data_IF_411847338730
#
_entry.id   IF_411847338730
#
_cell.length_a   1.000
_cell.length_b   1.000
_cell.length_c   1.000
_cell.angle_alpha   90.00
_cell.angle_beta   90.00
_cell.angle_gamma   90.00
#
_symmetry.space_group_name_H-M   'P 1'
#
loop_
_entity.id
_entity.type
_entity.pdbx_description
1 polymer ?
#
# COMPACT_ATOMS: atom_id res chain seq x y z
N UNK A 1 -3.48 -22.60 -3.98
CA UNK A 1 -3.95 -20.76 -3.81
C UNK A 1 -2.23 -20.24 -3.49
N UNK A 2 -1.87 -19.43 -4.13
CA UNK A 2 -0.43 -19.21 -3.25
C UNK A 2 -1.07 -18.16 -2.77
N UNK A 3 0.11 -17.82 -1.20
CA UNK A 3 0.23 -16.71 -0.51
C UNK A 3 0.62 -15.56 -1.09
N UNK A 4 -0.27 -14.82 -0.60
CA UNK A 4 0.10 -13.01 -1.10
C UNK A 4 1.37 -12.37 -0.75
N UNK A 5 1.65 -11.41 -1.60
CA UNK A 5 2.75 -10.35 -1.39
C UNK A 5 2.40 -9.64 -0.63
N UNK A 6 2.83 -9.30 0.62
CA UNK A 6 1.93 -7.72 0.99
C UNK A 6 3.05 -6.85 1.38
N UNK A 7 2.97 -5.92 0.67
CA UNK A 7 3.59 -4.77 1.18
C UNK A 7 3.41 -4.07 2.51
N UNK A 8 4.27 -3.53 3.24
CA UNK A 8 4.39 -2.64 4.51
C UNK A 8 4.78 -1.77 4.16
N UNK A 9 3.65 -0.84 4.20
CA UNK A 9 4.40 0.54 3.97
C UNK A 9 3.26 1.82 4.60
N UNK A 10 3.83 3.01 5.05
CA UNK A 10 2.82 3.81 5.37
C UNK A 10 2.41 4.53 4.13
N UNK A 11 1.39 5.33 4.61
CA UNK A 11 1.16 6.07 2.89
C UNK A 11 2.01 7.31 2.48
N UNK A 12 1.66 7.72 1.41
CA UNK A 12 2.42 8.27 0.64
C UNK A 12 3.91 7.97 0.39
N UNK A 13 4.22 6.65 0.53
CA UNK A 13 5.52 6.04 0.43
C UNK A 13 5.97 5.10 -1.14
N UNK A 14 5.42 5.25 -2.15
CA UNK A 14 5.35 4.93 -3.63
C UNK A 14 4.79 3.91 -3.38
N UNK A 15 3.25 3.34 -2.50
CA UNK A 15 3.50 1.94 -2.79
C UNK A 15 2.21 1.28 -3.46
N UNK A 16 1.13 2.89 -4.29
CA UNK A 16 0.47 2.35 -5.41
C UNK A 16 1.55 2.05 -6.43
N UNK A 17 2.14 2.76 -6.87
CA UNK A 17 3.15 2.46 -8.02
C UNK A 17 3.85 1.07 -7.83
N UNK A 18 4.51 0.90 -7.01
CA UNK A 18 5.22 -0.11 -6.70
C UNK A 18 4.57 -1.63 -6.37
N UNK A 19 3.32 -1.26 -6.16
CA UNK A 19 2.01 -2.21 -6.18
C UNK A 19 1.68 -2.52 -7.70
N UNK A 20 1.25 -1.66 -8.81
CA UNK A 20 0.99 -2.11 -10.37
C UNK A 20 2.58 -2.31 -10.96
N UNK A 21 3.50 -2.16 -10.34
CA UNK A 21 4.59 -2.53 -10.79
C UNK A 21 4.56 -3.71 -11.02
N UNK A 22 4.87 -4.48 -9.50
CA UNK A 22 4.73 -5.94 -9.20
C UNK A 22 4.11 -6.79 -9.68
N UNK A 23 2.88 -6.62 -9.66
CA UNK A 23 1.40 -6.76 -10.44
C UNK A 23 1.45 -6.71 -11.96
N UNK A 24 2.14 -6.21 -12.72
CA UNK A 24 2.43 -6.25 -13.99
C UNK A 24 2.91 -8.10 -14.23
N UNK A 25 4.08 -8.60 -13.71
CA UNK A 25 4.69 -9.53 -13.71
C UNK A 25 3.57 -10.58 -13.99
N UNK A 26 4.29 -11.57 -15.04
CA UNK A 26 3.44 -12.57 -15.84
C UNK A 26 2.70 -13.34 -14.59
N UNK A 27 3.34 -13.35 -13.67
CA UNK A 27 2.94 -14.59 -12.55
C UNK A 27 2.67 -13.91 -11.08
N UNK A 28 1.61 -12.36 -10.81
CA UNK A 28 1.21 -11.58 -10.18
C UNK A 28 0.56 -10.89 -10.73
N UNK A 29 -0.77 -10.45 -9.90
CA UNK A 29 -1.73 -9.54 -9.89
C UNK A 29 -1.66 -8.48 -8.75
N UNK A 30 -1.72 -7.14 -9.41
CA UNK A 30 -1.73 -6.17 -8.31
C UNK A 30 -2.17 -5.83 -7.85
N UNK A 31 -3.11 -5.83 -6.46
CA UNK A 31 -4.35 -4.87 -6.38
C UNK A 31 -4.57 -3.94 -5.40
N UNK A 32 -5.39 -3.00 -5.80
CA UNK A 32 -5.46 -1.91 -5.11
C UNK A 32 -5.96 -2.02 -4.01
N UNK A 33 -6.26 -0.81 -2.71
CA UNK A 33 -6.03 -0.78 -1.41
C UNK A 33 -7.04 -1.65 -1.55
N UNK A 34 -6.77 -2.80 -1.05
CA UNK A 34 -8.56 -3.76 -0.47
C UNK A 34 -9.02 -3.74 1.13
N UNK A 35 -7.93 -3.02 1.86
CA UNK A 35 -7.60 -2.86 3.48
C UNK A 35 -8.45 -4.33 4.00
N UNK A 36 -8.18 -5.52 3.83
CA UNK A 36 -9.16 -6.35 4.08
C UNK A 36 -8.60 -7.31 5.61
N UNK A 37 -7.33 -6.57 6.01
CA UNK A 37 -6.49 -6.64 7.09
C UNK A 37 -7.09 -5.94 8.35
N UNK A 38 -7.97 -4.93 8.26
CA UNK A 38 -8.20 -4.05 9.18
C UNK A 38 -9.69 -4.99 10.02
N UNK A 39 -9.88 -5.87 9.94
CA UNK A 39 -11.79 -6.37 10.40
C UNK A 39 -11.58 -7.61 10.30
N UNK A 40 -11.76 -8.19 11.56
CA UNK A 40 -11.86 -9.65 11.37
C UNK A 40 -13.40 -10.23 10.63
N UNK A 41 -14.30 -9.15 10.23
CA UNK A 41 -15.82 -9.71 9.69
C UNK A 41 -15.96 -8.92 8.48
N UNK A 42 -16.63 -8.89 7.40
CA UNK A 42 -17.17 -8.31 6.29
C UNK A 42 -18.05 -6.57 6.70
N UNK A 43 -18.88 -7.17 7.53
CA UNK A 43 -19.35 -6.20 8.30
C UNK A 43 -19.03 -5.09 9.13
N UNK A 44 -17.82 -5.60 10.06
CA UNK A 44 -16.83 -5.11 10.94
C UNK A 44 -15.90 -3.93 9.54
N UNK A 45 -15.63 -4.84 9.07
CA UNK A 45 -14.64 -3.92 7.62
C UNK A 45 -15.42 -2.21 6.73
N UNK A 46 -16.52 -2.81 7.21
CA UNK A 46 -17.89 -2.41 6.50
C UNK A 46 -17.99 -1.00 7.32
N UNK A 47 -18.51 -1.35 8.56
CA UNK A 47 -18.69 -0.51 9.12
C UNK A 47 -17.50 0.44 9.86
N UNK A 48 -16.46 0.48 9.95
CA UNK A 48 -15.08 0.93 10.62
C UNK A 48 -14.62 1.87 9.00
N UNK A 49 -15.21 1.69 8.09
CA UNK A 49 -15.12 2.66 6.64
C UNK A 49 -16.20 3.20 6.43
N UNK A 50 -17.05 3.51 6.99
CA UNK A 50 -18.45 4.11 7.03
C UNK A 50 -18.21 5.62 7.46
N UNK A 51 -17.64 6.34 7.42
CA UNK A 51 -16.92 7.72 7.66
C UNK A 51 -15.77 8.22 6.71
N UNK A 52 -15.10 7.02 5.91
CA UNK A 52 -14.43 7.02 4.86
C UNK A 52 -14.68 6.06 3.58
N UNK A 53 -15.03 6.13 3.05
CA UNK A 53 -15.92 5.64 2.22
C UNK A 53 -14.84 5.32 1.07
N UNK A 54 -14.16 6.45 0.32
CA UNK A 54 -12.98 5.64 0.00
C UNK A 54 -12.18 4.43 0.41
N UNK A 55 -12.15 4.13 1.61
CA UNK A 55 -11.08 3.14 2.44
C UNK A 55 -12.24 1.96 1.14
N UNK A 56 -13.04 1.47 1.07
CA UNK A 56 -13.65 0.30 0.15
C UNK A 56 -13.57 0.69 -1.55
N UNK A 57 -13.44 1.80 -1.74
CA UNK A 57 -13.51 1.70 -3.41
C UNK A 57 -12.42 0.34 -4.24
N UNK A 58 -11.26 0.60 -3.39
CA UNK A 58 -9.84 -0.66 -3.93
C UNK A 58 -10.54 -1.99 -4.08
N UNK A 59 -11.10 -2.32 -2.91
CA UNK A 59 -11.84 -3.33 -2.62
C UNK A 59 -13.13 -3.66 -3.78
N UNK A 60 -14.03 -3.00 -3.50
CA UNK A 60 -15.31 -2.90 -4.78
C UNK A 60 -14.90 -3.13 -6.01
N UNK A 61 -13.79 -2.20 -6.84
CA UNK A 61 -13.11 -2.46 -7.74
C UNK A 61 -12.52 -3.42 -7.37
N UNK A 62 -11.79 -4.16 -7.31
CA UNK A 62 -11.37 -5.45 -7.63
C UNK A 62 -12.40 -6.52 -7.63
N UNK A 63 -13.25 -6.43 -6.56
CA UNK A 63 -14.54 -7.21 -6.69
C UNK A 63 -15.00 -7.29 -8.44
N UNK A 64 -15.42 -6.04 -8.62
CA UNK A 64 -16.20 -5.54 -9.80
C UNK A 64 -14.84 -6.06 -10.94
N UNK A 65 -13.99 -5.66 -10.73
CA UNK A 65 -12.83 -6.26 -12.11
C UNK A 65 -13.06 -7.48 -12.17
N UNK A 66 -13.13 -8.24 -10.98
CA UNK A 66 -12.85 -9.52 -10.43
C UNK A 66 -14.27 -10.91 -11.24
N UNK A 67 -15.25 -10.04 -10.83
CA UNK A 67 -16.87 -11.14 -11.49
C UNK A 67 -17.24 -10.33 -12.92
N UNK A 68 -17.15 -9.28 -13.06
CA UNK A 68 -17.73 -8.89 -14.02
C UNK A 68 -16.75 -8.33 -15.36
N UNK A 69 -15.25 -8.29 -15.06
CA UNK A 69 -14.65 -8.40 -16.63
C UNK A 69 -14.54 -5.96 -16.31
N UNK A 70 -15.11 -5.69 -15.61
CA UNK A 70 -15.36 -4.39 -15.88
C UNK A 70 -15.50 -3.71 -14.49
N UNK A 71 -15.27 -1.98 -14.64
CA UNK A 71 -15.61 -1.61 -13.39
C UNK A 71 -16.12 -0.67 -13.93
N UNK A 72 -17.92 -0.99 -13.49
CA UNK A 72 -18.98 0.45 -14.20
C UNK A 72 -19.90 0.82 -12.46
N UNK A 73 -20.50 1.73 -12.87
CA UNK A 73 -21.10 1.86 -11.55
C UNK A 73 -22.31 0.70 -11.00
N UNK A 74 -22.88 0.07 -12.25
CA UNK A 74 -23.27 -1.36 -11.91
C UNK A 74 -22.84 -2.59 -11.12
N UNK A 75 -21.43 -2.64 -12.02
CA UNK A 75 -20.46 -4.05 -11.54
C UNK A 75 -19.99 -3.66 -10.08
N UNK A 76 -19.95 -2.30 -9.66
CA UNK A 76 -19.52 -1.36 -8.27
C UNK A 76 -20.99 -2.16 -7.49
N UNK A 77 -22.04 -1.94 -7.47
CA UNK A 77 -23.15 -2.11 -7.40
C UNK A 77 -22.73 -3.55 -6.73
N UNK A 78 -23.22 -4.46 -8.01
CA UNK A 78 -23.06 -5.71 -7.84
C UNK A 78 -22.08 -6.00 -6.49
N UNK A 79 -20.88 -5.22 -6.74
CA UNK A 79 -19.95 -5.71 -5.24
C UNK A 79 -20.40 -5.48 -4.24
N UNK A 80 -20.76 -4.44 -4.48
CA UNK A 80 -21.42 -4.08 -2.92
C UNK A 80 -22.38 -4.66 -2.35
N UNK A 81 -23.53 -5.20 -2.96
CA UNK A 81 -24.77 -6.36 -2.93
C UNK A 81 -23.88 -6.96 -2.26
N UNK A 82 -22.89 -8.00 -2.94
CA UNK A 82 -22.09 -9.51 -2.87
C UNK A 82 -21.53 -9.02 -1.68
N UNK A 83 -20.72 -8.42 -0.84
CA UNK A 83 -20.54 -7.86 -0.24
C UNK A 83 -21.23 -7.77 1.25
N UNK A 84 -22.09 -6.74 1.33
CA UNK A 84 -22.93 -7.22 2.33
C UNK A 84 -24.25 -8.09 2.65
N UNK A 85 -24.22 -8.89 1.29
CA UNK A 85 -24.82 -10.62 1.88
C UNK A 85 -24.17 -11.07 2.92
N UNK A 86 -22.82 -10.77 3.07
CA UNK A 86 -22.14 -12.14 3.61
C UNK A 86 -21.53 -10.80 4.43
N UNK A 87 -22.28 -10.07 5.45
CA UNK A 87 -21.14 -9.19 6.05
C UNK A 87 -20.27 -10.09 7.03
N UNK A 88 -21.04 -11.55 7.58
CA UNK A 88 -21.14 -12.61 8.64
C UNK A 88 -19.70 -13.13 8.17
N UNK A 89 -19.59 -13.05 6.85
CA UNK A 89 -18.19 -14.05 6.52
C UNK A 89 -16.57 -12.68 6.55
N UNK A 90 -15.99 -13.92 6.85
CA UNK A 90 -14.69 -13.44 7.51
C UNK A 90 -13.75 -12.47 6.68
N UNK A 91 -13.20 -11.28 6.52
CA UNK A 91 -12.09 -10.78 5.93
C UNK A 91 -11.31 -11.67 4.95
N UNK A 92 -10.63 -12.58 5.72
CA UNK A 92 -10.18 -13.52 5.39
C UNK A 92 -10.96 -14.52 3.79
N UNK A 93 -12.00 -14.66 4.12
CA UNK A 93 -12.83 -15.66 2.95
C UNK A 93 -13.14 -14.75 2.01
N UNK A 94 -12.96 -13.67 2.01
CA UNK A 94 -13.40 -12.52 0.67
C UNK A 94 -12.07 -12.23 0.45
N UNK A 95 -10.77 -12.45 0.94
CA UNK A 95 -9.31 -12.54 0.38
C UNK A 95 -8.83 -13.66 -0.44
N UNK A 96 -9.46 -14.77 0.27
CA UNK A 96 -9.34 -16.33 -0.63
C UNK A 96 -10.52 -16.09 -1.43
N UNK A 97 -11.19 -15.47 -1.56
CA UNK A 97 -12.11 -14.96 -3.03
C UNK A 97 -11.16 -14.85 -4.08
N UNK A 98 -10.63 -13.65 -3.59
CA UNK A 98 -10.15 -12.97 -4.80
C UNK A 98 -8.77 -13.54 -5.20
N UNK A 99 -8.07 -14.19 -4.45
CA UNK A 99 -6.46 -15.35 -4.40
C UNK A 99 -6.96 -15.93 -5.61
N UNK A 100 -8.18 -16.79 -4.85
CA UNK A 100 -8.75 -17.75 -6.06
C UNK A 100 -8.89 -17.23 -7.71
N UNK A 101 -9.32 -16.30 -7.51
CA UNK A 101 -10.04 -15.61 -8.79
C UNK A 101 -8.59 -15.09 -9.55
N UNK A 102 -7.85 -15.22 -9.36
CA UNK A 102 -6.35 -14.38 -10.13
C UNK A 102 -5.32 -15.68 -10.27
N UNK A 103 -5.77 -17.38 -9.39
CA UNK A 103 -5.12 -18.11 -9.91
C UNK A 103 -4.51 -18.69 -11.48
N UNK A 104 -3.34 -18.72 -11.81
CA UNK A 104 -2.03 -18.70 -10.68
C UNK A 104 -1.43 -17.84 -10.30
N UNK A 105 -1.54 -16.55 -10.46
CA UNK A 105 -1.12 -15.85 -10.02
C UNK A 105 -0.90 -15.53 -8.63
N UNK A 106 0.26 -14.60 -7.66
CA UNK A 106 0.38 -14.47 -6.93
C UNK A 106 -0.20 -12.79 -6.45
N UNK A 107 -0.99 -12.37 -5.52
CA UNK A 107 -1.51 -11.06 -5.36
C UNK A 107 -0.76 -10.20 -5.02
N UNK A 108 -0.74 -9.21 -4.90
CA UNK A 108 0.21 -8.63 -4.23
C UNK A 108 -1.16 -6.96 -3.76
N UNK A 109 -0.90 -7.28 -2.25
CA UNK A 109 -1.73 -6.10 -1.52
C UNK A 109 -0.81 -5.39 -1.32
N UNK A 110 -1.32 -4.20 -1.04
CA UNK A 110 -0.87 -2.84 -0.52
C UNK A 110 -1.74 -2.37 0.49
N UNK A 111 -1.69 -2.01 1.39
CA UNK A 111 -3.11 -1.25 2.16
C UNK A 111 -1.84 -0.44 3.02
N UNK A 112 -1.89 0.64 3.10
CA UNK A 112 -1.14 1.63 4.23
C UNK A 112 -1.54 1.99 5.40
N UNK A 113 -3.17 1.51 5.45
CA UNK A 113 -3.96 1.39 6.79
C UNK A 113 -3.63 0.22 7.84
N UNK A 114 -3.02 -0.73 6.94
CA UNK A 114 -2.77 -2.13 8.03
C UNK A 114 -1.12 -1.74 9.09
N UNK A 115 -0.58 -0.90 8.55
CA UNK A 115 0.77 -0.90 9.21
C UNK A 115 0.51 0.15 10.40
N UNK A 116 -0.57 0.49 10.61
CA UNK A 116 -0.73 1.52 11.96
C UNK A 116 -1.32 0.82 12.99
N UNK A 117 -1.60 -0.43 12.67
CA UNK A 117 -2.09 -1.48 13.97
C UNK A 117 -1.45 -2.92 13.58
N UNK A 118 -0.80 -2.96 14.97
CA UNK A 118 -0.01 -4.28 15.35
C UNK A 118 -1.09 -5.26 15.33
N UNK A 119 -2.55 -5.12 15.47
CA UNK A 119 -3.55 -6.20 15.05
C UNK A 119 -3.86 -6.37 13.39
N UNK A 120 -3.66 -5.51 13.18
CA UNK A 120 -3.89 -5.88 10.99
C UNK A 120 -2.39 -6.62 11.03
N UNK A 121 -1.04 -6.16 11.07
CA UNK A 121 -0.31 -7.09 11.17
C UNK A 121 -0.33 -8.28 11.68
N UNK A 122 -0.84 -8.38 12.58
CA UNK A 122 -0.83 -10.07 12.97
C UNK A 122 -1.94 -10.79 12.62
N UNK A 123 -3.29 -10.02 12.35
CA UNK A 123 -4.16 -10.69 11.45
C UNK A 123 -3.64 -11.40 9.93
N UNK A 124 -2.70 -9.83 9.05
CA UNK A 124 -2.45 -10.47 8.20
C UNK A 124 -1.16 -12.13 7.92
N UNK A 125 -0.33 -12.25 9.28
CA UNK A 125 0.55 -13.70 9.29
C UNK A 125 -0.49 -14.42 10.08
N UNK A 126 -1.74 -14.23 10.75
CA UNK A 126 -2.69 -15.10 11.09
C UNK A 126 -3.33 -15.41 9.87
N UNK A 127 -3.82 -14.77 8.96
CA UNK A 127 -4.33 -15.50 8.01
C UNK A 127 -3.84 -15.90 6.84
N UNK A 128 -2.28 -15.17 6.16
CA UNK A 128 -1.19 -16.37 5.53
C UNK A 128 -0.37 -16.20 6.34
N UNK A 129 0.47 -17.65 6.96
CA UNK A 129 1.25 -17.72 7.55
C UNK A 129 2.68 -17.82 6.79
N UNK A 130 2.62 -18.16 5.83
CA UNK A 130 3.64 -18.27 4.32
C UNK A 130 4.06 -17.53 3.82
N UNK A 131 3.16 -16.26 3.95
CA UNK A 131 3.13 -15.00 2.97
C UNK A 131 5.07 -13.95 3.02
N UNK A 132 5.43 -13.63 1.53
CA UNK A 132 6.47 -12.83 1.70
C UNK A 132 5.84 -11.07 2.20
N UNK A 133 6.52 -10.96 2.71
CA UNK A 133 6.62 -8.99 2.65
C UNK A 133 7.23 -8.74 2.39
N UNK A 134 7.48 -7.21 1.44
CA UNK A 134 8.53 -6.26 0.94
C UNK A 134 7.62 -5.29 2.26
N UNK A 135 8.66 -4.50 2.93
CA UNK A 135 9.01 -3.11 3.83
C UNK A 135 9.63 -2.51 3.28
N UNK A 136 8.54 -1.56 2.34
CA UNK A 136 8.72 -0.33 1.50
C UNK A 136 8.92 0.63 2.35
N UNK A 137 9.92 1.52 2.16
CA UNK A 137 10.33 2.93 2.98
C UNK A 137 10.58 3.95 2.25
N UNK A 138 9.63 5.08 3.11
CA UNK A 138 10.26 5.86 2.07
C UNK A 138 10.68 7.06 3.04
N UNK A 139 11.76 8.30 2.99
CA UNK A 139 12.23 9.19 3.78
C UNK A 139 11.73 10.47 4.62
N UNK A 140 11.32 10.64 6.10
CA UNK A 140 11.19 10.57 7.09
C UNK A 140 10.62 11.94 6.37
N UNK A 141 10.80 13.04 6.15
CA UNK A 141 10.70 14.25 5.82
C UNK A 141 9.72 14.10 4.57
N UNK A 142 10.29 13.75 3.41
CA UNK A 142 9.61 13.43 2.23
C UNK A 142 8.24 12.82 3.06
N UNK A 143 7.90 12.09 3.33
CA UNK A 143 6.72 11.36 3.58
C UNK A 143 5.91 12.36 4.22
N UNK A 144 6.31 12.91 5.57
CA UNK A 144 5.65 13.90 6.32
C UNK A 144 5.17 15.31 5.12
N UNK A 145 6.49 15.76 4.52
CA UNK A 145 5.49 16.77 3.42
C UNK A 145 4.90 16.66 2.77
N UNK A 146 4.82 15.22 2.47
CA UNK A 146 3.93 14.97 1.57
C UNK A 146 2.58 14.10 1.80
N UNK A 147 2.39 14.10 2.94
CA UNK A 147 0.95 13.51 3.96
C UNK A 147 0.50 14.66 4.31
N UNK A 148 1.00 16.07 4.59
CA UNK A 148 0.57 17.72 4.82
C UNK A 148 -0.02 17.98 3.82
N UNK A 149 0.73 17.39 2.83
CA UNK A 149 0.16 18.60 1.34
C UNK A 149 -0.96 17.54 1.41
N UNK A 150 -0.95 16.25 0.87
CA UNK A 150 -2.59 15.46 0.47
C UNK A 150 -3.90 15.86 1.41
N UNK A 151 -3.32 15.82 2.85
CA UNK A 151 -4.45 16.48 4.03
C UNK A 151 -4.83 17.76 4.05
N UNK A 152 -4.23 18.41 3.29
CA UNK A 152 -4.36 20.33 3.19
C UNK A 152 -4.95 20.38 2.12
N UNK A 153 -5.46 19.46 0.47
CA UNK A 153 -5.21 19.57 -0.43
C UNK A 153 -6.35 18.71 -0.63
N UNK A 154 -6.91 17.40 0.32
CA UNK A 154 -8.14 16.76 -0.03
C UNK A 154 -8.99 16.96 1.12
N UNK A 155 -10.38 16.92 0.81
CA UNK A 155 -11.75 17.61 1.49
C UNK A 155 -11.86 16.19 1.86
N UNK A 156 -11.29 14.85 1.57
CA UNK A 156 -11.74 13.77 2.00
C UNK A 156 -10.84 13.44 3.48
N UNK A 157 -10.08 14.35 4.06
CA UNK A 157 -9.74 14.08 5.07
C UNK A 157 -10.48 14.50 6.16
N UNK A 158 -11.81 15.08 5.60
CA UNK A 158 -12.51 16.28 5.97
C UNK A 158 -11.51 17.59 5.71
N UNK A 159 -11.75 18.90 5.21
CA UNK A 159 -12.45 19.42 5.56
C UNK A 159 -12.69 19.65 7.21
N UNK A 160 -12.11 19.45 7.85
CA UNK A 160 -12.10 19.27 9.75
C UNK A 160 -10.96 18.63 10.11
N UNK A 161 -9.75 17.69 9.47
CA UNK A 161 -8.53 17.41 10.16
C UNK A 161 -7.91 18.47 9.68
N UNK A 162 -7.91 19.79 11.12
CA UNK A 162 -7.00 20.58 11.40
C UNK A 162 -5.13 19.79 11.00
N UNK A 163 -4.98 20.19 9.72
CA UNK A 163 -3.55 19.94 9.63
C UNK A 163 -2.86 20.05 11.06
N UNK A 164 -3.10 21.35 11.44
CA UNK A 164 -2.19 21.65 12.85
C UNK A 164 -2.28 20.93 14.41
N UNK A 165 -3.09 19.92 13.89
CA UNK A 165 -3.34 18.86 14.74
C UNK A 165 -2.83 17.62 14.26
N UNK A 166 -2.27 17.19 12.98
CA UNK A 166 -1.71 16.32 12.31
C UNK A 166 -0.05 16.21 12.60
N UNK A 167 0.17 14.93 13.22
CA UNK A 167 1.70 14.99 13.59
C UNK A 167 2.22 13.79 12.74
N UNK A 168 2.69 14.28 11.23
CA UNK A 168 3.09 13.26 10.56
C UNK A 168 4.44 12.61 10.86
N UNK A 169 5.19 13.09 11.74
CA UNK A 169 6.34 12.64 12.21
C UNK A 169 5.88 11.05 13.34
N UNK A 170 4.64 11.62 14.49
CA UNK A 170 4.24 10.21 14.62
C UNK A 170 4.06 9.35 14.20
N UNK A 171 2.72 9.86 12.76
CA UNK A 171 2.26 8.76 12.03
C UNK A 171 3.42 7.84 11.21
N UNK A 172 4.60 8.75 10.59
CA UNK A 172 5.94 7.87 10.56
C UNK A 172 6.55 7.01 10.80
N UNK A 173 6.62 7.35 12.30
CA UNK A 173 7.29 6.30 13.37
C UNK A 173 6.39 5.33 13.82
N UNK A 174 4.94 5.51 14.17
CA UNK A 174 4.28 4.88 14.26
C UNK A 174 4.20 3.50 13.40
N UNK A 175 4.05 3.59 12.16
CA UNK A 175 3.68 2.81 10.65
C UNK A 175 5.26 1.93 10.89
N UNK A 176 6.46 2.18 11.07
CA UNK A 176 7.51 2.11 10.88
C UNK A 176 7.70 1.35 12.56
N UNK A 177 7.50 1.30 13.57
CA UNK A 177 7.75 0.39 14.26
C UNK A 177 7.16 -0.41 14.26
N UNK A 178 6.25 -0.23 14.42
CA UNK A 178 5.06 -1.41 14.26
C UNK A 178 5.46 -2.58 13.13
N UNK A 179 5.85 -2.15 11.87
CA UNK A 179 6.92 -3.12 10.66
C UNK A 179 8.05 -3.71 11.16
N UNK A 180 8.78 -2.71 11.59
CA UNK A 180 9.97 -3.44 12.60
C UNK A 180 9.79 -4.61 13.62
N UNK A 181 8.96 -4.32 14.42
CA UNK A 181 8.34 -5.09 15.62
C UNK A 181 8.05 -6.32 14.83
N UNK A 182 7.30 -5.87 13.88
CA UNK A 182 6.43 -7.42 13.14
C UNK A 182 7.21 -8.17 12.31
N UNK A 183 7.98 -7.38 11.70
CA UNK A 183 9.23 -8.10 10.68
C UNK A 183 10.21 -8.78 11.89
N UNK A 184 10.76 -8.40 12.93
CA UNK A 184 11.54 -8.95 13.96
C UNK A 184 11.17 -10.27 14.18
N UNK A 185 9.87 -10.99 14.53
CA UNK A 185 8.89 -11.85 14.63
C UNK A 185 8.91 -12.40 13.74
N UNK A 186 9.36 -13.02 12.08
CA UNK A 186 8.99 -13.84 10.81
C UNK A 186 10.66 -14.64 10.62
N UNK A 187 10.06 -15.50 10.63
CA UNK A 187 11.26 -16.55 9.54
C UNK A 187 12.10 -15.70 9.07
N UNK A 188 13.57 -16.34 9.14
CA UNK A 188 14.30 -15.49 7.91
C UNK A 188 13.76 -16.03 6.49
N UNK A 189 13.77 -15.21 5.67
CA UNK A 189 13.32 -15.01 4.06
C UNK A 189 12.26 -14.96 4.14
N UNK A 190 11.12 -14.61 4.61
CA UNK A 190 9.74 -14.16 4.38
C UNK A 190 9.83 -12.31 4.57
N UNK A 191 10.92 -11.82 4.14
CA UNK A 191 11.05 -10.34 4.41
C UNK A 191 12.14 -9.78 3.66
N UNK A 192 11.58 -9.05 2.38
CA UNK A 192 12.73 -7.80 1.79
C UNK A 192 12.63 -6.12 2.49
N UNK A 193 13.55 -5.84 2.33
CA UNK A 193 13.30 -4.37 3.23
C UNK A 193 14.07 -3.51 2.01
N UNK A 194 13.53 -2.35 1.40
CA UNK A 194 13.75 -1.89 0.06
C UNK A 194 13.23 -0.18 0.69
N UNK A 195 13.90 0.93 0.23
CA UNK A 195 13.79 2.05 -0.05
C UNK A 195 13.32 2.40 -1.58
N UNK A 196 12.08 2.84 -1.69
CA UNK A 196 11.07 2.95 -2.62
C UNK A 196 11.99 4.07 -3.57
N UNK A 197 12.67 5.05 -3.05
CA UNK A 197 13.39 5.54 -3.78
C UNK A 197 14.56 5.28 -4.31
N UNK A 198 15.53 4.17 -4.39
CA UNK A 198 16.30 3.32 -4.81
C UNK A 198 15.61 2.35 -5.79
N UNK A 199 14.09 1.62 -5.81
CA UNK A 199 12.91 0.81 -6.70
C UNK A 199 13.11 1.72 -7.69
N UNK A 200 12.73 2.86 -7.24
CA UNK A 200 11.72 3.98 -8.87
C UNK A 200 12.75 4.29 -9.50
N UNK A 201 14.54 4.53 -8.68
CA UNK A 201 15.61 5.56 -9.22
C UNK A 201 16.47 3.87 -10.36
N UNK A 202 15.97 2.72 -9.47
CA UNK A 202 16.98 1.88 -10.31
C UNK A 202 16.19 0.77 -10.57
N UNK A 203 14.78 0.61 -11.26
CA UNK A 203 14.09 -0.50 -11.17
C UNK A 203 14.82 -1.74 -12.21
N UNK A 204 15.49 -1.61 -12.89
CA UNK A 204 15.82 -2.65 -13.60
C UNK A 204 17.02 -3.29 -12.77
N UNK A 205 17.71 -2.82 -11.32
CA UNK A 205 18.27 -3.20 -10.41
C UNK A 205 17.55 -4.31 -9.46
N UNK A 206 16.39 -3.62 -8.85
CA UNK A 206 15.95 -3.85 -7.82
C UNK A 206 14.61 -4.89 -8.04
N UNK A 207 13.93 -4.56 -9.38
CA UNK A 207 12.83 -5.73 -9.91
C UNK A 207 13.52 -7.28 -9.82
N UNK A 208 14.58 -7.15 -10.77
CA UNK A 208 15.06 -8.64 -10.89
C UNK A 208 15.40 -9.37 -9.32
N UNK A 209 15.71 -8.33 -8.55
CA UNK A 209 16.31 -9.04 -6.86
C UNK A 209 14.78 -9.59 -6.21
N UNK A 210 13.74 -8.51 -6.67
CA UNK A 210 12.44 -9.00 -6.04
C UNK A 210 11.84 -10.68 -6.72
N UNK A 211 12.04 -10.28 -7.84
CA UNK A 211 11.85 -11.40 -8.68
C UNK A 211 12.56 -12.67 -8.22
N UNK A 212 13.68 -12.88 -7.81
CA UNK A 212 14.40 -13.63 -7.70
C UNK A 212 14.12 -14.39 -6.18
N UNK A 213 13.87 -13.09 -5.51
CA UNK A 213 13.68 -13.04 -3.84
C UNK A 213 12.17 -14.32 -3.70
N UNK A 214 10.64 -13.96 -4.48
CA UNK A 214 10.17 -14.70 -4.65
C UNK A 214 10.32 -15.45 -5.15
N UNK A 215 11.03 -16.37 -5.96
CA UNK A 215 11.35 -17.72 -7.03
C UNK A 215 10.54 -17.23 -8.09
N UNK A 216 10.28 -16.18 -8.91
CA UNK A 216 9.52 -15.66 -10.45
C UNK A 216 10.76 -15.47 -11.05
N UNK A 217 10.06 -15.60 -12.52
CA UNK A 217 10.81 -15.48 -13.93
C UNK A 217 11.28 -13.66 -13.66
N UNK A 218 12.70 -14.00 -13.70
CA UNK A 218 13.60 -12.93 -13.57
C UNK A 218 13.97 -12.36 -15.35
N UNK A 219 13.42 -13.05 -16.31
CA UNK A 219 13.61 -12.94 -17.66
C UNK A 219 13.48 -11.32 -17.87
N UNK A 220 14.32 -10.98 -18.89
CA UNK A 220 14.33 -9.90 -19.16
C UNK A 220 13.09 -8.87 -19.80
N UNK A 221 11.96 -10.07 -20.08
CA UNK A 221 10.38 -10.22 -20.59
C UNK A 221 9.51 -9.93 -19.64
N UNK A 222 9.79 -10.46 -18.60
CA UNK A 222 8.98 -10.34 -16.93
C UNK A 222 9.71 -9.10 -16.34
N UNK A 223 10.72 -8.71 -16.66
CA UNK A 223 11.20 -7.76 -15.61
C UNK A 223 10.59 -6.35 -16.59
N UNK A 224 10.63 -6.16 -17.97
CA UNK A 224 10.16 -5.39 -18.68
C UNK A 224 8.62 -5.13 -18.23
N UNK A 225 7.96 -6.25 -18.05
CA UNK A 225 6.34 -6.14 -18.13
C UNK A 225 6.15 -5.08 -16.63
N UNK A 226 7.11 -5.45 -15.72
CA UNK A 226 7.23 -4.40 -14.46
C UNK A 226 7.02 -3.32 -14.55
N UNK A 227 7.85 -2.73 -15.78
CA UNK A 227 7.96 -1.28 -15.87
C UNK A 227 7.22 -0.26 -16.58
N UNK A 228 5.97 -1.16 -16.86
CA UNK A 228 4.80 -0.70 -16.99
C UNK A 228 3.53 -0.66 -16.42
N UNK A 229 3.11 -0.15 -15.01
CA UNK A 229 2.59 0.12 -13.76
C UNK A 229 0.87 0.61 -14.80
N UNK A 230 1.05 1.61 -15.61
CA UNK A 230 0.17 1.92 -16.45
C UNK A 230 -0.88 1.06 -16.79
N UNK A 231 -0.62 -0.11 -17.02
CA UNK A 231 -1.03 -0.92 -17.87
C UNK A 231 -2.09 -2.12 -16.81
N UNK A 232 -1.87 -1.55 -15.23
CA UNK A 232 -2.97 -2.40 -14.33
C UNK A 232 -4.05 -1.70 -14.52
N UNK A 233 -5.34 -2.94 -14.25
CA UNK A 233 -6.41 -2.18 -14.13
C UNK A 233 -7.20 -1.48 -13.14
N UNK A 234 -5.99 -0.92 -12.60
CA UNK A 234 -6.15 -0.26 -11.19
C UNK A 234 -5.45 1.01 -11.26
N UNK A 235 -4.62 1.38 -12.44
CA UNK A 235 -4.05 2.34 -12.54
C UNK A 235 -4.43 3.60 -12.99
N UNK A 236 -6.44 3.72 -13.00
CA UNK A 236 -6.86 4.99 -13.38
C UNK A 236 -8.37 5.22 -12.33
N UNK A 237 -8.41 6.01 -12.60
CA UNK A 237 -10.08 6.51 -11.86
C UNK A 237 -10.91 5.71 -12.08
N UNK A 238 -11.55 4.90 -10.80
CA UNK A 238 -12.87 4.16 -11.24
C UNK A 238 -13.96 4.90 -12.08
N UNK A 239 -15.23 3.79 -11.44
CA UNK A 239 -16.44 4.93 -11.62
C UNK A 239 -17.39 5.26 -10.43
N UNK A 240 -18.34 6.46 -10.90
CA UNK A 240 -18.17 7.46 -9.38
C UNK A 240 -18.63 6.32 -8.28
N UNK A 241 -19.29 5.67 -8.24
CA UNK A 241 -19.46 4.38 -7.05
C UNK A 241 -18.13 4.19 -6.23
N UNK A 242 -17.21 4.13 -6.89
CA UNK A 242 -15.96 3.37 -6.56
C UNK A 242 -14.65 4.42 -7.43
N UNK A 243 -14.50 5.44 -7.01
CA UNK A 243 -13.51 6.52 -7.70
C UNK A 243 -12.02 6.48 -7.79
N UNK A 244 -11.70 5.88 -6.34
CA UNK A 244 -10.52 5.70 -6.12
C UNK A 244 -9.98 4.27 -5.63
N UNK A 245 -9.34 4.01 -4.86
CA UNK A 245 -8.76 2.44 -4.54
C UNK A 245 -6.90 2.33 -4.89
N UNK A 246 -6.48 3.60 -4.70
CA UNK A 246 -4.96 3.14 -4.95
C UNK A 246 -5.07 5.42 -4.94
N UNK A 247 -3.49 5.51 -4.74
CA UNK A 247 -3.21 6.90 -4.11
C UNK A 247 -3.65 8.04 -5.23
N UNK A 248 -4.55 8.82 -5.33
CA UNK A 248 -4.87 10.00 -6.61
C UNK A 248 -3.61 10.25 -7.16
N UNK A 249 -2.79 10.80 -6.87
CA UNK A 249 -1.51 11.51 -7.81
C UNK A 249 -1.12 10.38 -8.55
N UNK A 250 -1.61 9.03 -8.27
CA UNK A 250 -0.77 8.06 -8.94
C UNK A 250 -1.77 7.57 -9.98
N UNK A 251 -3.25 7.50 -9.57
CA UNK A 251 -4.12 7.58 -11.03
C UNK A 251 -4.27 8.59 -11.53
N UNK A 252 -4.12 9.54 -11.14
CA UNK A 252 -3.68 10.88 -12.45
C UNK A 252 -3.16 10.59 -12.99
N UNK A 253 -1.64 9.95 -12.74
CA UNK A 253 -0.61 10.17 -13.52
C UNK A 253 0.08 8.44 -13.38
N UNK A 254 -0.22 7.20 -13.83
CA UNK A 254 0.43 5.73 -13.52
C UNK A 254 1.32 5.74 -13.63
N UNK A 255 1.88 6.77 -15.07
CA UNK A 255 3.26 5.57 -15.59
C UNK A 255 4.41 6.50 -14.75
N UNK A 256 5.49 5.06 -14.63
CA UNK A 256 6.81 4.91 -14.16
C UNK A 256 7.64 6.60 -14.64
N UNK A 257 7.92 6.53 -13.52
CA UNK A 257 8.99 8.05 -13.97
C UNK A 257 10.37 7.80 -12.43
N UNK A 258 11.21 6.85 -13.74
CA UNK A 258 12.77 6.56 -13.34
C UNK A 258 13.04 7.70 -13.17
N UNK A 259 13.88 8.20 -12.07
CA UNK A 259 14.73 9.54 -11.36
C UNK A 259 15.29 9.18 -9.98
N UNK A 260 16.37 9.65 -9.85
CA UNK A 260 17.47 9.75 -8.54
C UNK A 260 16.83 11.29 -8.02
N UNK A 261 15.62 11.06 -7.64
CA UNK A 261 15.40 12.51 -6.77
C UNK A 261 16.41 12.56 -5.70
N UNK A 262 17.25 13.88 -5.36
CA UNK A 262 17.78 13.99 -4.38
C UNK A 262 17.21 14.04 -3.43
N UNK A 263 17.86 12.66 -2.06
CA UNK A 263 17.04 13.01 -0.58
C UNK A 263 17.46 14.02 0.43
N UNK A 264 16.39 14.48 1.00
CA UNK A 264 16.54 15.34 1.91
C UNK A 264 17.37 15.08 3.30
N UNK A 265 18.09 15.86 4.26
CA UNK A 265 18.75 15.59 5.24
C UNK A 265 17.87 15.30 5.89
N UNK A 266 18.43 14.37 6.92
CA UNK A 266 17.68 13.97 8.11
C UNK A 266 17.78 15.10 9.02
N UNK A 267 18.78 16.22 9.11
CA UNK A 267 19.13 17.05 10.60
C UNK A 267 18.35 18.66 9.67
N UNK A 268 18.09 19.60 10.68
CA UNK A 268 17.23 20.83 10.29
C UNK A 268 16.36 20.84 10.84
N UNK A 269 15.83 21.88 10.31
CA UNK A 269 14.05 22.04 11.17
C UNK A 269 13.02 21.70 9.78
N UNK A 270 12.16 20.79 10.74
CA UNK A 270 11.10 20.76 10.01
C UNK A 270 10.09 21.90 9.38
N UNK A 271 9.88 21.46 8.19
CA UNK A 271 8.98 22.19 7.09
C UNK A 271 7.70 22.31 7.57
N UNK A 272 7.22 21.77 8.42
CA UNK A 272 5.68 21.62 8.91
C UNK A 272 5.52 22.22 10.27
N UNK A 273 6.91 22.94 11.70
CA UNK A 273 7.47 22.96 12.17
C UNK A 273 8.22 24.24 12.63
N UNK A 274 8.20 25.02 11.59
CA UNK A 274 9.61 27.01 11.62
C UNK A 274 9.22 27.24 12.20
N UNK A 275 8.20 27.43 13.01
CA UNK A 275 7.59 28.55 14.40
C UNK A 275 8.54 28.19 15.63
N UNK A 276 8.65 26.53 15.70
CA UNK A 276 9.04 26.11 16.73
C UNK A 276 10.77 25.95 16.83
N UNK A 277 11.31 26.15 15.72
CA UNK A 277 12.45 25.44 15.52
C UNK A 277 12.63 23.81 15.82
N UNK A 278 11.66 23.01 15.64
CA UNK A 278 11.79 21.58 15.65
C UNK A 278 12.96 20.59 14.84
N UNK A 279 13.43 19.71 15.36
CA UNK A 279 13.97 18.83 14.59
C UNK A 279 13.51 17.47 14.71
N UNK A 280 13.82 16.23 13.87
CA UNK A 280 13.17 15.06 14.53
C UNK A 280 13.59 14.60 15.58
N UNK A 281 12.63 14.12 16.29
CA UNK A 281 12.96 13.31 17.45
C UNK A 281 13.98 11.90 17.31
N UNK A 282 14.80 11.72 18.62
CA UNK A 282 16.02 10.90 18.37
C UNK A 282 15.30 9.50 18.35
N UNK A 283 13.91 9.06 18.50
CA UNK A 283 13.11 7.72 17.84
C UNK A 283 13.32 8.01 16.51
N UNK A 284 12.58 9.01 16.01
CA UNK A 284 12.58 8.96 14.31
C UNK A 284 14.01 8.92 13.57
N UNK A 285 14.99 9.54 14.40
CA UNK A 285 16.14 9.86 13.79
C UNK A 285 17.04 7.94 13.72
N UNK A 286 16.51 7.53 15.00
CA UNK A 286 16.56 5.96 15.34
C UNK A 286 15.76 4.97 14.14
N UNK A 287 15.22 5.23 13.66
CA UNK A 287 14.21 4.20 12.76
C UNK A 287 14.57 4.47 11.33
N UNK A 288 14.90 6.23 11.50
CA UNK A 288 15.40 6.35 9.51
C UNK A 288 16.85 5.72 9.63
N UNK A 289 17.79 5.72 10.73
CA UNK A 289 19.19 4.85 10.30
C UNK A 289 18.80 3.70 10.49
N UNK A 290 17.84 2.95 10.81
CA UNK A 290 17.24 1.51 10.87
C UNK A 290 16.46 1.12 9.58
N UNK A 291 16.07 2.26 8.61
CA UNK A 291 15.50 1.81 7.62
C UNK A 291 16.49 2.06 6.28
N UNK A 292 17.51 2.57 6.68
CA UNK A 292 18.58 3.28 5.29
C UNK A 292 18.64 4.20 4.96
N UNK A 293 18.35 5.47 5.84
CA UNK A 293 18.29 6.80 6.11
C UNK A 293 19.74 7.39 6.70
N UNK A 294 20.70 7.93 6.13
CA UNK A 294 21.39 8.30 7.67
C UNK A 294 22.54 8.71 6.79
#
# INVERSE_FOLDING_TARGET
>A
MADPLIILTPMRSFSSVVCAMLGQHPEMYGLPEVNLFIADTVGEYWDMLESRQHGRHGLLRALAQLHDGEQTDASVAAATEWLLERRDWTCKKVFDHILESVEPKIAVDKSPRSVLSMDSLNRAREMYPDANYLHLTRHPRATSTSLLANVSQNAEWGGNVDASRLDPEKIWVRAHQNVLDFTASLPLGQVMRLRGEDLLAEPEVYLPQIAEWLFLDDSSAAIDAMMHPETSDFSCRGPKAAELGNDPDFLDNPVLRPGRAALPELDGELEWAKETGQTFTKETLKIARQIGYG
#
